data_IF_131932740554
#
_entry.id   IF_131932740554
#
_cell.length_a   1.000
_cell.length_b   1.000
_cell.length_c   1.000
_cell.angle_alpha   90.00
_cell.angle_beta   90.00
_cell.angle_gamma   90.00
#
_symmetry.space_group_name_H-M   'P 1'
#
loop_
_entity.id
_entity.type
_entity.pdbx_description
1 polymer ?
#
# COMPACT_ATOMS: atom_id res chain seq x y z
N UNK A 1 -3.54 -14.16 9.63
CA UNK A 1 -4.83 -14.28 9.23
C UNK A 1 -5.53 -15.71 9.21
N UNK A 2 -6.74 -16.16 9.51
CA UNK A 2 -6.75 -18.00 9.04
C UNK A 2 -6.88 -18.08 7.31
N UNK A 3 -6.87 -18.93 7.25
CA UNK A 3 -7.35 -19.66 5.80
C UNK A 3 -7.93 -19.13 4.42
N UNK A 4 -9.29 -19.56 5.19
CA UNK A 4 -10.32 -19.00 4.81
C UNK A 4 -10.52 -17.45 4.59
N UNK A 5 -10.21 -16.54 4.99
CA UNK A 5 -10.35 -15.30 5.32
C UNK A 5 -8.85 -14.51 4.60
N UNK A 6 -8.13 -15.40 4.36
CA UNK A 6 -7.14 -14.50 3.43
C UNK A 6 -7.13 -15.53 2.01
N UNK A 7 -7.57 -16.44 1.29
CA UNK A 7 -8.35 -16.36 0.36
C UNK A 7 -9.57 -15.26 -0.53
N UNK A 8 -10.06 -14.51 0.77
CA UNK A 8 -10.88 -14.05 0.53
C UNK A 8 -10.52 -12.52 0.23
N UNK A 9 -9.28 -12.33 0.96
CA UNK A 9 -8.80 -11.33 1.17
C UNK A 9 -8.12 -11.23 -0.54
N UNK A 10 -7.21 -12.18 -0.53
CA UNK A 10 -6.48 -12.57 -2.31
C UNK A 10 -7.79 -12.00 -3.33
N UNK A 11 -8.75 -12.73 -3.11
CA UNK A 11 -9.84 -12.42 -4.35
C UNK A 11 -10.21 -11.07 -4.42
N UNK A 12 -10.44 -10.63 -3.37
CA UNK A 12 -10.73 -9.07 -3.26
C UNK A 12 -9.68 -8.51 -3.64
N UNK A 13 -8.16 -8.56 -3.40
CA UNK A 13 -7.18 -8.13 -4.11
C UNK A 13 -7.03 -8.12 -5.67
N UNK A 14 -7.58 -9.36 -5.87
CA UNK A 14 -7.43 -9.97 -7.74
C UNK A 14 -8.64 -8.74 -8.37
N UNK A 15 -10.33 -8.94 -7.81
CA UNK A 15 -10.86 -7.94 -7.51
C UNK A 15 -10.18 -6.69 -8.19
N UNK A 16 -9.91 -5.75 -7.51
CA UNK A 16 -9.10 -4.34 -7.05
C UNK A 16 -7.99 -4.37 -8.16
N UNK A 17 -7.46 -5.24 -8.62
CA UNK A 17 -6.45 -5.49 -9.42
C UNK A 17 -6.86 -5.07 -10.76
N UNK A 18 -8.05 -6.15 -11.27
CA UNK A 18 -8.58 -5.85 -12.64
C UNK A 18 -9.69 -5.00 -12.79
N UNK A 19 -10.53 -4.40 -11.90
CA UNK A 19 -11.05 -3.71 -11.69
C UNK A 19 -10.74 -1.92 -11.60
N UNK A 20 -9.69 -1.74 -11.12
CA UNK A 20 -9.25 -0.46 -10.58
C UNK A 20 -7.73 -0.05 -11.48
N UNK A 21 -6.80 -1.45 -10.95
CA UNK A 21 -5.21 -1.20 -10.96
C UNK A 21 -5.03 -1.01 -12.77
N UNK A 22 -5.21 -2.15 -13.32
CA UNK A 22 -5.05 -2.64 -14.64
C UNK A 22 -5.62 -1.34 -15.81
N UNK A 23 -7.29 -1.48 -15.13
CA UNK A 23 -7.82 -0.26 -16.39
C UNK A 23 -6.87 1.52 -16.15
N UNK A 24 -6.71 1.72 -15.17
CA UNK A 24 -5.88 2.55 -14.85
C UNK A 24 -4.37 2.65 -14.67
N UNK A 25 -3.49 1.82 -15.53
CA UNK A 25 -1.76 1.70 -15.50
C UNK A 25 -2.10 2.83 -16.55
N UNK A 26 -2.50 2.99 -17.96
CA UNK A 26 -2.04 3.74 -18.64
C UNK A 26 -2.11 6.01 -18.63
N UNK A 27 -3.30 5.94 -17.50
CA UNK A 27 -4.00 6.88 -16.72
C UNK A 27 -2.62 7.67 -15.54
N UNK A 28 -2.17 6.39 -15.01
CA UNK A 28 -1.14 6.69 -14.02
C UNK A 28 0.11 6.73 -14.67
N UNK A 29 0.64 6.40 -15.97
CA UNK A 29 1.80 6.50 -16.43
C UNK A 29 1.56 8.15 -16.92
N UNK A 30 0.87 8.54 -17.80
CA UNK A 30 0.14 9.80 -18.37
C UNK A 30 0.12 11.00 -17.06
N UNK A 31 -0.29 10.70 -15.99
CA UNK A 31 -0.28 11.77 -15.09
C UNK A 31 0.80 11.89 -14.45
N UNK A 32 1.70 10.71 -14.24
CA UNK A 32 3.29 10.94 -13.87
C UNK A 32 4.09 11.76 -14.58
N UNK A 33 3.59 11.41 -15.85
CA UNK A 33 4.63 12.20 -16.66
C UNK A 33 4.11 13.79 -16.86
N UNK A 34 2.92 14.06 -16.94
CA UNK A 34 2.29 15.51 -16.40
C UNK A 34 2.71 16.14 -14.84
N UNK A 35 2.78 15.30 -14.08
CA UNK A 35 2.86 16.03 -12.89
C UNK A 35 5.00 15.87 -12.88
N UNK A 36 5.67 15.07 -13.74
CA UNK A 36 7.19 15.67 -13.84
C UNK A 36 7.43 16.82 -14.78
N UNK A 37 6.70 17.08 -15.84
CA UNK A 37 6.73 18.13 -16.87
C UNK A 37 6.34 19.58 -16.38
N UNK A 38 5.71 19.26 -15.14
CA UNK A 38 5.85 20.80 -14.69
C UNK A 38 7.42 21.18 -13.98
N UNK A 39 7.80 20.53 -13.40
CA UNK A 39 9.31 20.92 -13.48
C UNK A 39 10.21 20.29 -11.78
N UNK A 40 11.61 20.59 -11.35
CA UNK A 40 11.76 19.53 -10.36
C UNK A 40 11.22 19.56 -9.16
N UNK A 41 10.89 20.40 -8.81
CA UNK A 41 9.98 21.52 -7.88
C UNK A 41 8.94 20.54 -7.57
N UNK A 42 8.26 19.58 -8.46
CA UNK A 42 6.56 19.39 -8.38
C UNK A 42 7.31 17.94 -8.28
N UNK A 43 7.44 16.97 -7.23
CA UNK A 43 6.91 15.80 -6.68
C UNK A 43 5.88 15.84 -6.27
N UNK A 44 5.04 15.88 -7.05
CA UNK A 44 2.91 15.61 -6.80
C UNK A 44 2.86 14.05 -6.61
N UNK A 45 1.76 13.46 -5.89
CA UNK A 45 1.43 12.14 -5.82
C UNK A 45 -0.17 12.36 -7.60
N UNK A 46 0.51 11.42 -8.17
CA UNK A 46 -0.63 11.34 -9.13
C UNK A 46 -1.96 11.27 -8.58
N UNK A 47 -2.79 12.28 -9.26
CA UNK A 47 -4.53 12.10 -8.51
C UNK A 47 -4.80 10.59 -8.61
N UNK A 48 -4.77 9.90 -9.73
CA UNK A 48 -5.22 8.37 -9.66
C UNK A 48 -4.93 7.78 -8.51
N UNK A 49 -3.52 8.18 -8.09
CA UNK A 49 -2.96 7.28 -6.89
C UNK A 49 -3.71 7.70 -5.61
N UNK A 50 -4.29 9.09 -5.45
CA UNK A 50 -4.75 9.32 -4.51
C UNK A 50 -6.70 8.77 -4.05
N UNK A 51 -7.08 8.77 -5.36
CA UNK A 51 -8.56 8.11 -5.62
C UNK A 51 -8.46 6.39 -5.20
N UNK A 52 -7.56 5.93 -5.54
CA UNK A 52 -7.16 4.63 -5.70
C UNK A 52 -6.82 3.84 -4.13
N UNK A 53 -6.25 5.04 -3.42
CA UNK A 53 -6.04 4.68 -1.78
C UNK A 53 -7.04 4.63 -1.21
N UNK A 54 -7.92 5.79 -1.40
CA UNK A 54 -9.25 5.57 -0.57
C UNK A 54 -10.48 4.25 -1.09
N UNK A 55 -10.08 3.42 -2.39
CA UNK A 55 -10.99 2.42 -2.84
C UNK A 55 -10.20 1.12 -2.18
N UNK A 56 -9.20 1.14 -2.18
CA UNK A 56 -8.23 -0.16 -1.27
C UNK A 56 -8.51 -0.07 -0.24
N UNK A 57 -8.53 1.10 0.73
CA UNK A 57 -9.12 1.53 1.95
C UNK A 57 -10.43 0.80 2.25
N UNK A 58 -11.46 0.95 1.46
CA UNK A 58 -12.75 0.70 1.59
C UNK A 58 -12.62 -0.52 1.39
N UNK A 59 -11.99 -1.53 0.08
CA UNK A 59 -11.92 -2.77 0.30
C UNK A 59 -10.73 -3.42 1.86
N UNK A 60 -9.93 -3.17 2.61
CA UNK A 60 -9.15 -3.68 3.56
C UNK A 60 -7.62 -4.01 2.91
N UNK A 61 -7.94 -3.16 1.81
CA UNK A 61 -6.49 -3.62 1.41
C UNK A 61 -5.22 -2.25 1.89
N UNK A 62 -5.17 -1.91 3.18
CA UNK A 62 -4.55 -1.49 3.15
C UNK A 62 -3.36 -1.75 4.15
N UNK A 63 -2.37 -1.04 4.53
CA UNK A 63 -1.14 -1.79 5.64
C UNK A 63 -1.13 -3.27 5.58
N UNK A 64 -0.98 -3.85 4.09
CA UNK A 64 -0.89 -5.46 4.34
C UNK A 64 -0.03 -5.81 4.49
N UNK A 65 1.45 -4.83 4.43
CA UNK A 65 2.85 -5.14 4.90
C UNK A 65 2.99 -5.49 6.28
N UNK A 66 2.48 -4.60 7.03
CA UNK A 66 2.65 -4.48 8.87
C UNK A 66 2.37 -5.58 9.65
N UNK A 67 3.71 -6.30 10.02
CA UNK A 67 3.96 -7.11 10.84
C UNK A 67 2.68 -6.93 11.83
N UNK A 68 2.24 -8.46 12.23
CA UNK A 68 1.37 -8.21 13.51
C UNK A 68 1.96 -8.08 15.15
N UNK A 69 3.23 -8.41 15.45
CA UNK A 69 3.91 -7.64 16.99
C UNK A 69 4.55 -6.23 16.09
N UNK A 70 4.75 -5.42 14.63
CA UNK A 70 4.73 -4.39 14.95
C UNK A 70 3.91 -3.77 15.02
N UNK A 71 2.65 -3.82 14.54
CA UNK A 71 1.47 -3.43 14.59
C UNK A 71 0.71 -3.07 15.88
N UNK A 72 1.12 -4.24 16.69
CA UNK A 72 0.59 -4.23 18.31
C UNK A 72 1.90 -3.18 19.13
N UNK A 73 3.05 -2.92 18.67
CA UNK A 73 4.09 -2.39 19.34
C UNK A 73 3.64 -0.93 19.24
N UNK A 74 2.93 -0.93 18.08
CA UNK A 74 2.65 0.62 17.50
C UNK A 74 1.10 1.11 18.27
N UNK A 75 0.58 -0.19 18.41
CA UNK A 75 -0.77 0.13 19.00
C UNK A 75 -2.03 0.43 17.72
N UNK A 76 -1.66 0.11 16.90
CA UNK A 76 -2.14 0.00 15.43
C UNK A 76 -2.61 -1.08 14.86
N UNK A 77 -3.63 -1.30 13.68
CA UNK A 77 -4.06 -2.33 13.17
C UNK A 77 -3.27 -2.38 11.48
N UNK A 78 -2.37 -3.35 11.24
CA UNK A 78 -2.49 -3.60 9.97
C UNK A 78 -2.83 -4.70 9.32
N UNK A 79 -2.42 -5.46 8.56
CA UNK A 79 -3.52 -6.41 7.41
C UNK A 79 -3.46 -7.83 8.45
N UNK A 80 -2.72 -8.18 9.29
CA UNK A 80 -2.75 -8.96 10.25
C UNK A 80 -2.33 -10.02 9.09
N UNK A 81 -1.06 -10.05 8.42
CA UNK A 81 -1.14 -11.33 7.35
C UNK A 81 0.43 -11.93 8.08
N UNK A 82 0.90 -12.88 8.13
CA UNK A 82 2.17 -13.61 7.89
C UNK A 82 2.87 -12.93 6.87
N UNK A 83 4.46 -13.27 7.38
CA UNK A 83 5.48 -12.79 6.33
C UNK A 83 5.00 -13.82 4.62
N UNK A 84 4.82 -14.96 5.17
CA UNK A 84 4.27 -15.87 3.61
C UNK A 84 2.90 -15.52 2.82
N UNK A 85 2.06 -15.32 3.84
CA UNK A 85 1.06 -14.71 3.58
C UNK A 85 0.65 -13.12 2.74
N UNK A 86 1.94 -12.29 3.24
CA UNK A 86 2.15 -10.99 2.86
C UNK A 86 2.66 -11.29 1.58
N UNK A 87 4.10 -11.95 1.23
CA UNK A 87 4.40 -12.40 -0.05
C UNK A 87 3.49 -12.61 -1.13
N UNK A 88 2.66 -13.93 -0.88
CA UNK A 88 1.51 -13.72 -1.94
C UNK A 88 0.60 -12.42 -2.55
N UNK A 89 0.49 -11.65 -1.78
CA UNK A 89 -0.26 -10.26 -1.70
C UNK A 89 0.88 -9.67 -2.73
N UNK A 90 2.38 -9.28 -2.77
CA UNK A 90 3.26 -9.14 -3.13
C UNK A 90 3.35 -9.33 -4.68
N UNK A 91 3.40 -10.68 -4.71
CA UNK A 91 3.27 -11.31 -6.54
C UNK A 91 1.87 -10.98 -6.93
N UNK A 92 0.90 -10.64 -6.27
CA UNK A 92 -0.23 -10.31 -7.33
C UNK A 92 -0.17 -8.86 -7.42
N UNK A 93 0.23 -8.00 -6.55
CA UNK A 93 0.66 -6.53 -6.95
C UNK A 93 1.40 -6.12 -7.71
N UNK A 94 2.60 -7.20 -7.90
CA UNK A 94 4.06 -7.35 -8.82
C UNK A 94 3.38 -7.79 -10.25
N UNK A 95 1.96 -8.31 -10.25
CA UNK A 95 1.22 -8.29 -11.79
C UNK A 95 1.61 -6.89 -12.52
N UNK A 96 1.03 -5.70 -12.00
CA UNK A 96 1.12 -4.70 -12.73
C UNK A 96 1.98 -4.24 -13.67
N UNK A 97 1.99 -3.38 -14.58
CA UNK A 97 3.25 -3.11 -15.48
C UNK A 97 4.08 -2.06 -14.99
N UNK A 98 3.50 -1.34 -14.31
CA UNK A 98 4.12 -0.33 -13.54
C UNK A 98 4.56 -0.23 -12.32
N UNK A 99 5.96 -0.44 -12.21
CA UNK A 99 6.37 -0.90 -11.00
C UNK A 99 5.92 0.06 -9.46
N UNK A 100 5.43 -0.70 -8.57
CA UNK A 100 4.67 -0.13 -7.16
C UNK A 100 3.57 0.38 -7.50
N UNK A 101 3.01 0.77 -8.34
CA UNK A 101 1.81 1.44 -8.79
C UNK A 101 0.12 0.35 -7.98
N UNK A 102 0.46 -0.71 -8.00
CA UNK A 102 -0.68 -1.54 -7.26
C UNK A 102 -0.48 -1.29 -6.02
N UNK A 103 1.06 -1.24 -5.46
CA UNK A 103 1.82 -1.25 -3.90
C UNK A 103 1.24 0.05 -3.15
N UNK A 104 1.86 1.13 -4.59
CA UNK A 104 1.28 2.86 -3.55
C UNK A 104 0.18 2.42 -3.27
N UNK A 105 -0.89 2.23 -4.26
CA UNK A 105 -2.58 2.28 -4.02
C UNK A 105 -2.87 1.66 -2.71
N UNK A 106 -2.43 0.78 -2.25
CA UNK A 106 -2.39 -0.25 -1.25
C UNK A 106 -1.86 0.24 0.08
N UNK A 107 -0.83 1.03 0.18
CA UNK A 107 0.20 1.65 1.15
C UNK A 107 1.11 0.77 0.97
N UNK A 108 1.71 -0.21 0.47
CA UNK A 108 2.81 -0.76 0.27
C UNK A 108 4.09 -1.03 -0.19
N UNK A 109 4.24 0.45 -1.08
CA UNK A 109 5.52 0.69 -1.59
C UNK A 109 6.44 1.34 -0.99
N UNK A 110 7.82 0.66 -1.13
CA UNK A 110 8.87 1.30 -0.81
C UNK A 110 8.81 2.77 -1.15
N UNK A 111 9.89 3.44 -0.23
CA UNK A 111 10.86 3.15 0.75
C UNK A 111 9.67 3.20 2.18
N UNK A 112 8.33 3.70 2.37
CA UNK A 112 7.48 3.78 3.06
C UNK A 112 7.24 2.75 4.60
N UNK A 113 7.00 1.35 3.34
CA UNK A 113 6.92 0.30 4.59
C UNK A 113 7.92 -0.50 5.30
N UNK A 114 9.19 0.16 4.78
CA UNK A 114 10.50 0.20 5.73
C UNK A 114 10.38 1.33 7.23
N UNK A 115 10.13 2.47 6.41
CA UNK A 115 10.31 3.20 7.63
C UNK A 115 8.95 3.24 8.54
N UNK A 116 7.94 2.74 7.57
CA UNK A 116 6.73 2.74 8.70
C UNK A 116 7.16 1.79 10.01
N UNK A 117 7.79 0.48 9.25
CA UNK A 117 8.45 -0.61 10.74
C UNK A 117 9.04 -0.60 11.41
N UNK A 118 9.97 0.45 11.12
CA UNK A 118 11.01 1.39 11.69
C UNK A 118 10.65 2.32 12.87
N UNK A 119 9.11 3.10 12.62
CA UNK A 119 8.60 3.39 13.66
C UNK A 119 7.92 2.78 14.41
N UNK A 120 7.38 1.72 13.85
CA UNK A 120 6.25 0.69 14.59
C UNK A 120 7.15 0.42 15.58
N UNK A 121 8.41 -0.53 15.16
CA UNK A 121 9.15 -1.19 16.34
C UNK A 121 10.23 -0.15 17.59
N UNK A 122 10.17 0.65 16.80
CA UNK A 122 11.80 1.48 17.55
C UNK A 122 11.17 3.00 18.06
N UNK A 123 10.13 3.60 17.59
CA UNK A 123 9.96 4.92 17.74
C UNK A 123 9.28 5.23 18.83
N UNK A 124 9.60 6.24 19.65
CA UNK A 124 9.25 6.92 20.89
C UNK A 124 7.69 7.14 20.70
N UNK A 125 6.68 7.40 21.43
CA UNK A 125 5.49 7.39 21.27
C UNK A 125 5.17 9.13 20.55
N UNK A 126 5.92 9.79 20.99
CA UNK A 126 6.09 11.20 20.54
C UNK A 126 6.33 11.08 18.65
N UNK A 127 7.04 10.10 18.23
CA UNK A 127 7.67 9.72 17.36
C UNK A 127 6.49 9.60 16.07
N UNK A 128 5.72 8.06 16.77
CA UNK A 128 5.03 7.28 16.48
C UNK A 128 3.80 8.38 16.27
N UNK A 129 3.38 9.23 17.64
CA UNK A 129 2.33 10.19 17.14
C UNK A 129 2.63 11.07 16.02
N UNK A 130 3.86 11.85 15.40
CA UNK A 130 4.05 12.60 14.73
C UNK A 130 4.33 12.19 13.58
N UNK A 131 4.61 10.70 13.08
CA UNK A 131 5.72 10.15 11.85
C UNK A 131 4.23 9.10 11.40
N UNK A 132 4.13 8.32 12.76
CA UNK A 132 3.09 6.92 12.22
C UNK A 132 1.99 7.21 12.35
N UNK A 133 1.51 8.47 12.28
CA UNK A 133 0.03 8.92 12.36
C UNK A 133 -0.83 8.49 10.87
N UNK A 134 -0.97 7.55 10.97
CA UNK A 134 -2.39 7.03 9.80
C UNK A 134 -2.94 6.03 9.82
#
# INVERSE_FOLDING_TARGET
>A
MEAKQFETLKETLWDFMKTEIYPNELLHIQQVREVRAKGPSQWRQPPIIVELREKAKARGLWNLFLPVDSAKLAGRRGGGLTNLQYAECCEIMGTANHAEFAAEACNCASPDTGNMEVLARFGTEEQKKQWLAG
#
